data_IF_473417486522
#
_entry.id   IF_473417486522
#
_cell.length_a   1.000
_cell.length_b   1.000
_cell.length_c   1.000
_cell.angle_alpha   90.00
_cell.angle_beta   90.00
_cell.angle_gamma   90.00
#
_symmetry.space_group_name_H-M   'P 1'
#
loop_
_entity.id
_entity.type
_entity.pdbx_description
1 polymer ?
#
# COMPACT_ATOMS: atom_id res chain seq x y z
N UNK A 1 -8.42 26.47 -2.68
CA UNK A 1 -10.23 25.97 -2.50
C UNK A 1 -9.27 24.51 -1.67
N UNK A 2 -8.37 23.87 -1.12
CA UNK A 2 -7.87 23.32 -0.21
C UNK A 2 -7.79 23.33 0.90
N UNK A 3 -7.11 24.84 1.17
CA UNK A 3 -7.13 25.33 2.77
C UNK A 3 -8.18 25.69 3.62
N UNK A 4 -9.72 25.36 2.88
CA UNK A 4 -10.96 25.70 3.64
C UNK A 4 -11.23 24.37 4.60
N UNK A 5 -11.08 23.52 3.35
CA UNK A 5 -11.28 22.25 4.56
C UNK A 5 -10.41 20.78 5.28
N UNK A 6 -9.41 21.61 5.44
CA UNK A 6 -8.31 21.57 6.76
C UNK A 6 -9.11 21.91 7.67
N UNK A 7 -9.32 23.38 7.70
CA UNK A 7 -9.71 23.62 9.25
C UNK A 7 -10.54 22.88 9.91
N UNK A 8 -11.95 22.44 9.45
CA UNK A 8 -12.84 21.34 9.97
C UNK A 8 -12.69 20.56 9.89
N UNK A 9 -11.92 19.48 9.39
CA UNK A 9 -11.61 18.08 9.70
C UNK A 9 -10.44 17.69 10.32
N UNK A 10 -9.44 18.64 11.12
CA UNK A 10 -8.11 18.49 12.33
C UNK A 10 -7.64 17.54 11.35
N UNK A 11 -7.23 17.62 10.00
CA UNK A 11 -6.41 16.51 8.95
C UNK A 11 -5.49 17.82 8.06
N UNK A 12 -4.46 17.65 7.90
CA UNK A 12 -3.54 18.22 7.39
C UNK A 12 -3.74 17.50 6.43
N UNK A 13 -3.30 18.14 4.95
CA UNK A 13 -3.17 17.14 3.63
C UNK A 13 -1.21 17.48 3.31
N UNK A 14 -0.88 16.29 3.33
CA UNK A 14 0.61 15.83 3.32
C UNK A 14 1.01 15.78 2.26
N UNK A 15 2.36 16.81 1.89
CA UNK A 15 3.09 16.65 0.47
C UNK A 15 3.68 15.71 -0.22
N UNK A 16 3.49 15.83 -1.81
CA UNK A 16 3.88 14.18 -1.60
C UNK A 16 5.18 13.66 -1.37
N UNK A 17 6.15 14.03 -1.68
CA UNK A 17 7.61 14.05 -1.15
C UNK A 17 7.36 13.19 0.40
N UNK A 18 6.72 13.88 0.76
CA UNK A 18 6.72 13.61 2.49
C UNK A 18 6.11 12.35 2.65
N UNK A 19 4.69 12.37 2.18
CA UNK A 19 4.47 10.85 1.97
C UNK A 19 5.62 9.41 1.19
N UNK A 20 6.11 10.20 -0.11
CA UNK A 20 6.70 8.80 -0.13
C UNK A 20 8.22 8.85 0.69
N UNK A 21 8.62 9.86 1.29
CA UNK A 21 9.81 9.75 2.13
C UNK A 21 9.13 8.56 4.07
N UNK A 22 7.67 9.27 4.08
CA UNK A 22 6.94 8.33 5.25
C UNK A 22 6.85 6.41 4.92
N UNK A 23 6.78 6.63 3.36
CA UNK A 23 6.19 5.12 2.74
C UNK A 23 7.97 4.37 2.74
N UNK A 24 8.88 5.19 2.33
CA UNK A 24 10.33 4.77 2.34
C UNK A 24 10.79 3.84 3.72
N UNK A 25 10.78 4.82 5.11
CA UNK A 25 10.99 4.66 6.14
C UNK A 25 9.97 3.33 6.41
N UNK A 26 8.64 3.26 6.43
CA UNK A 26 8.24 1.94 6.55
C UNK A 26 8.35 0.88 5.69
N UNK A 27 8.29 0.58 4.57
CA UNK A 27 9.37 -0.18 4.11
C UNK A 27 10.79 -0.83 4.17
N UNK A 28 11.99 0.15 4.80
CA UNK A 28 12.86 0.19 5.10
C UNK A 28 13.07 -0.26 6.56
N UNK A 29 11.82 -0.74 7.17
CA UNK A 29 11.57 -1.37 8.38
C UNK A 29 11.35 -3.01 8.12
N UNK A 30 10.95 -3.79 6.81
CA UNK A 30 10.76 -3.99 6.56
C UNK A 30 11.85 -5.21 5.62
N UNK A 31 12.37 -4.35 4.62
CA UNK A 31 13.56 -4.60 3.92
C UNK A 31 14.76 -3.36 4.13
N UNK A 32 15.89 -3.62 4.93
CA UNK A 32 17.02 -2.97 5.01
C UNK A 32 17.55 -2.36 4.01
N UNK A 33 17.79 -3.34 2.96
CA UNK A 33 18.62 -3.32 1.48
C UNK A 33 18.04 -2.58 0.74
N UNK A 34 16.74 -1.74 1.18
CA UNK A 34 15.92 -1.28 0.20
C UNK A 34 16.75 0.04 -0.37
N UNK A 35 17.21 0.20 -1.66
CA UNK A 35 17.50 1.27 -2.27
C UNK A 35 16.45 2.63 -2.66
N UNK A 36 16.87 3.55 -2.30
CA UNK A 36 16.14 4.75 -2.55
C UNK A 36 15.91 5.27 -3.64
N UNK A 37 16.88 5.30 -4.73
CA UNK A 37 16.50 5.97 -5.93
C UNK A 37 15.68 4.93 -6.88
N UNK A 38 15.70 3.74 -6.53
CA UNK A 38 14.90 2.82 -7.08
C UNK A 38 13.61 2.61 -6.33
N UNK A 39 13.16 3.15 -5.18
CA UNK A 39 11.88 3.04 -4.53
C UNK A 39 11.10 4.25 -4.78
N UNK A 40 11.76 5.71 -5.17
CA UNK A 40 11.13 6.58 -5.42
C UNK A 40 11.15 6.38 -7.29
N UNK A 41 11.00 5.57 -7.76
CA UNK A 41 10.67 5.27 -8.94
C UNK A 41 9.23 4.62 -9.27
N UNK A 42 8.99 3.79 -7.93
CA UNK A 42 7.09 3.58 -8.44
C UNK A 42 6.47 3.79 -7.02
N UNK A 43 7.25 4.62 -5.98
CA UNK A 43 6.65 5.04 -4.88
C UNK A 43 5.23 5.74 -4.70
N UNK A 44 5.59 6.99 -5.43
CA UNK A 44 4.19 7.51 -6.34
C UNK A 44 3.04 6.99 -7.03
N UNK A 45 3.31 5.76 -7.65
CA UNK A 45 2.62 5.22 -8.33
C UNK A 45 1.41 4.04 -7.18
N UNK A 46 2.24 3.93 -6.18
CA UNK A 46 1.74 2.87 -4.96
C UNK A 46 0.91 3.82 -3.73
N UNK A 47 1.56 4.88 -3.94
CA UNK A 47 0.98 6.11 -3.39
C UNK A 47 -1.06 6.41 -3.43
N UNK A 48 -0.98 6.56 -5.09
CA UNK A 48 -1.94 6.66 -5.40
C UNK A 48 -2.69 5.85 -5.68
N UNK A 49 -2.67 4.21 -5.50
CA UNK A 49 -3.17 3.20 -5.30
C UNK A 49 -3.53 3.07 -3.89
N UNK A 50 -3.13 3.60 -3.18
CA UNK A 50 -3.69 3.52 -1.47
C UNK A 50 -4.36 4.61 -1.02
N UNK A 51 -4.63 5.74 -1.65
CA UNK A 51 -5.54 6.88 -2.13
C UNK A 51 -6.38 6.61 -2.39
N UNK A 52 -6.46 5.66 -3.38
CA UNK A 52 -7.50 4.98 -4.31
C UNK A 52 -8.65 3.87 -3.67
N UNK A 53 -7.84 3.43 -2.97
CA UNK A 53 -7.59 2.07 -1.84
C UNK A 53 -8.85 2.89 -0.72
N UNK A 54 -8.77 3.76 -0.18
CA UNK A 54 -9.37 4.79 0.91
C UNK A 54 -10.21 5.54 0.20
N UNK A 55 -10.52 5.71 -0.74
CA UNK A 55 -11.75 6.50 -1.30
C UNK A 55 -12.44 5.70 -1.58
N UNK A 56 -12.27 4.75 -2.23
CA UNK A 56 -13.40 3.70 -2.59
C UNK A 56 -14.38 2.71 -1.46
N UNK A 57 -14.33 3.56 -0.24
CA UNK A 57 -14.99 3.20 0.86
C UNK A 57 -15.40 1.26 0.76
N UNK A 58 -14.62 0.52 0.40
CA UNK A 58 -14.41 -0.84 0.51
C UNK A 58 -13.77 -1.15 1.35
N UNK A 59 -14.43 -2.29 2.67
CA UNK A 59 -13.64 -2.95 3.60
C UNK A 59 -12.17 -3.25 3.12
N UNK A 60 -11.42 -2.59 3.55
CA UNK A 60 -9.88 -2.78 3.03
C UNK A 60 -9.49 -3.96 3.77
N UNK A 61 -10.05 -4.88 4.09
CA UNK A 61 -9.73 -6.27 4.78
C UNK A 61 -10.15 -7.35 3.22
N UNK A 62 -11.37 -6.70 3.13
CA UNK A 62 -12.20 -7.47 1.72
C UNK A 62 -11.42 -7.23 0.89
N UNK A 63 -10.63 -6.41 0.33
CA UNK A 63 -9.56 -5.69 -0.96
C UNK A 63 -8.95 -6.70 -0.96
N UNK A 64 -7.71 -6.66 -0.04
CA UNK A 64 -6.86 -7.49 0.20
C UNK A 64 -6.91 -8.95 0.11
N UNK A 65 -7.90 -9.46 0.99
CA UNK A 65 -8.67 -10.98 0.88
C UNK A 65 -9.23 -10.98 -0.42
N UNK A 66 -9.98 -10.98 -0.98
CA UNK A 66 -10.33 -10.82 -2.14
C UNK A 66 -8.97 -10.73 -3.29
N UNK A 67 -8.42 -10.31 -3.43
CA UNK A 67 -6.98 -9.93 -4.35
C UNK A 67 -6.31 -11.12 -4.04
N UNK A 68 -5.90 -11.78 -2.57
CA UNK A 68 -5.41 -12.72 -3.02
C UNK A 68 -6.20 -13.98 -3.64
N UNK A 69 -7.58 -14.45 -2.99
CA UNK A 69 -8.59 -15.00 -3.31
C UNK A 69 -8.82 -15.21 -4.78
N UNK A 70 -9.30 -14.13 -5.63
CA UNK A 70 -9.21 -14.16 -7.05
C UNK A 70 -8.24 -14.18 -8.01
N UNK A 71 -6.84 -14.22 -7.33
CA UNK A 71 -5.83 -14.30 -7.85
C UNK A 71 -5.25 -15.86 -7.57
N UNK A 72 -5.79 -16.30 -6.58
CA UNK A 72 -6.04 -17.81 -6.14
C UNK A 72 -6.71 -18.52 -7.04
N UNK A 73 -7.74 -18.10 -7.58
CA UNK A 73 -8.40 -18.80 -8.32
C UNK A 73 -8.61 -18.73 -9.54
N UNK A 74 -7.45 -17.49 -10.39
CA UNK A 74 -6.97 -17.63 -11.76
C UNK A 74 -5.52 -18.86 -11.75
N UNK A 75 -5.49 -19.18 -10.80
CA UNK A 75 -4.03 -20.34 -11.05
C UNK A 75 -3.93 -21.55 -10.93
N UNK A 76 -5.67 -21.63 -10.34
CA UNK A 76 -6.38 -22.71 -10.35
C UNK A 76 -6.63 -23.62 -11.63
N UNK A 77 -6.86 -22.82 -12.92
CA UNK A 77 -7.17 -22.84 -14.17
C UNK A 77 -5.79 -23.37 -14.81
N UNK A 78 -4.52 -22.88 -14.56
CA UNK A 78 -3.56 -22.90 -14.66
C UNK A 78 -2.50 -23.76 -14.68
N UNK A 79 -2.79 -25.01 -15.07
CA UNK A 79 -1.86 -26.37 -15.32
C UNK A 79 -1.25 -26.50 -13.69
N UNK A 80 -1.53 -27.66 -12.83
CA UNK A 80 -0.95 -28.11 -11.73
C UNK A 80 0.23 -28.84 -11.62
N UNK A 81 1.33 -29.29 -12.55
CA UNK A 81 2.22 -29.06 -12.83
C UNK A 81 3.76 -27.99 -12.79
N UNK A 82 3.33 -26.75 -13.16
CA UNK A 82 3.90 -25.59 -13.02
C UNK A 82 3.68 -24.67 -11.82
N UNK A 83 2.86 -25.05 -10.95
CA UNK A 83 2.33 -24.49 -9.55
C UNK A 83 3.81 -25.03 -8.39
N UNK A 84 4.82 -25.51 -8.35
CA UNK A 84 5.57 -25.75 -7.26
C UNK A 84 6.46 -24.81 -6.51
N UNK A 85 5.80 -24.08 -5.95
CA UNK A 85 6.15 -24.06 -4.71
C UNK A 85 7.19 -22.28 -4.05
N UNK A 86 8.26 -22.31 -5.33
CA UNK A 86 8.64 -21.16 -4.90
C UNK A 86 8.35 -19.54 -5.25
N UNK A 87 8.01 -19.37 -6.41
CA UNK A 87 7.40 -18.44 -6.88
C UNK A 87 5.65 -17.98 -6.07
N UNK A 88 5.11 -18.79 -5.81
CA UNK A 88 3.89 -18.71 -4.89
C UNK A 88 4.11 -18.25 -3.81
N UNK A 89 5.34 -18.74 -2.94
CA UNK A 89 5.62 -18.52 -1.74
C UNK A 89 6.49 -17.07 -1.75
N UNK A 90 6.59 -16.54 -2.97
CA UNK A 90 7.70 -15.26 -2.78
C UNK A 90 6.32 -14.19 -3.18
N UNK A 91 5.41 -14.42 -3.93
CA UNK A 91 4.00 -13.80 -4.47
C UNK A 91 3.70 -13.20 -3.16
N UNK A 92 2.97 -14.79 -2.32
CA UNK A 92 2.28 -14.59 -1.13
C UNK A 92 3.27 -13.69 0.12
N UNK A 93 4.44 -14.22 -0.33
CA UNK A 93 5.12 -13.15 0.81
C UNK A 93 5.44 -11.42 0.49
N UNK A 94 5.21 -11.01 -0.45
CA UNK A 94 4.83 -10.09 -1.33
C UNK A 94 3.23 -9.15 -0.89
N UNK A 95 2.79 -9.79 -0.83
CA UNK A 95 1.62 -9.21 -0.96
C UNK A 95 1.15 -9.07 0.79
N UNK A 96 1.33 -10.17 1.59
CA UNK A 96 1.16 -9.93 2.81
C UNK A 96 2.20 -8.75 3.35
N UNK A 97 3.42 -7.95 2.75
CA UNK A 97 4.41 -7.57 3.04
C UNK A 97 3.30 -6.19 2.30
N UNK A 98 2.69 -6.22 1.50
CA UNK A 98 1.84 -4.96 0.63
C UNK A 98 1.18 -4.18 1.47
N UNK A 99 0.09 -5.40 2.47
CA UNK A 99 -1.04 -5.05 3.43
C UNK A 99 -0.43 -4.89 4.68
N UNK A 100 0.75 -5.60 5.06
CA UNK A 100 1.42 -4.73 6.54
C UNK A 100 1.89 -3.20 6.42
N UNK A 101 2.37 -2.89 4.90
CA UNK A 101 2.70 -1.70 4.60
C UNK A 101 1.54 -0.76 4.52
N UNK A 102 0.66 -0.71 3.73
CA UNK A 102 -0.52 0.11 3.97
C UNK A 102 -0.79 -0.27 5.40
N UNK A 103 -1.17 -0.89 6.12
CA UNK A 103 -1.66 -0.68 7.65
C UNK A 103 -0.88 -0.07 8.24
N UNK A 104 0.69 0.01 8.46
CA UNK A 104 1.22 1.28 9.05
C UNK A 104 1.07 2.40 8.27
N UNK A 105 0.92 2.41 6.80
CA UNK A 105 0.86 3.89 6.83
C UNK A 105 -0.39 4.19 7.11
N UNK A 106 -1.35 3.88 7.00
CA UNK A 106 -2.76 4.11 7.62
C UNK A 106 -2.70 4.55 8.92
N UNK A 107 -1.96 3.87 10.02
CA UNK A 107 -1.64 4.08 11.36
C UNK A 107 -0.85 5.55 11.53
N UNK A 108 0.20 5.80 10.77
CA UNK A 108 0.81 6.80 10.99
C UNK A 108 0.37 7.87 10.51
N UNK A 109 -0.61 8.05 9.36
CA UNK A 109 -1.37 9.12 8.66
C UNK A 109 -2.69 9.28 10.08
N UNK A 110 -3.11 8.49 10.69
CA UNK A 110 -4.21 8.86 11.87
C UNK A 110 -3.12 8.97 13.19
N UNK A 111 -2.32 8.91 13.09
CA UNK A 111 -1.60 9.28 14.34
C UNK A 111 -1.14 10.57 14.40
N UNK A 112 -0.48 11.01 13.07
CA UNK A 112 -0.01 12.34 12.89
C UNK A 112 -1.03 13.28 12.39
N UNK A 113 -2.25 12.86 12.12
CA UNK A 113 -3.41 13.55 11.66
C UNK A 113 -3.14 14.10 10.19
N UNK A 114 -2.85 13.70 9.18
CA UNK A 114 -2.11 13.81 7.72
C UNK A 114 -2.87 13.01 7.28
N UNK A 115 -3.32 13.60 5.55
CA UNK A 115 -3.84 12.87 4.52
C UNK A 115 -3.13 12.55 3.67
N UNK A 116 -3.73 11.87 2.54
CA UNK A 116 -3.43 11.79 0.89
C UNK A 116 -3.53 13.64 0.32
N UNK A 117 -2.64 13.79 -0.77
CA UNK A 117 -3.49 14.97 -1.44
C UNK A 117 -4.45 14.50 -2.36
N UNK A 118 -5.73 15.30 -2.40
CA UNK A 118 -7.17 15.20 -2.50
C UNK A 118 -7.15 15.68 -4.44
#
# INVERSE_FOLDING_TARGET
MEDYMVERAGVQVEEPIALQLLLFDIFKGIDTDLNFDRFVGWSALLLQDFSNLDQNLADTKEVFAYLSEAKALERWDLDPDKSRTTGLKRYFTFWDQLARVYRELKKRLKADHLAYPG
#
